data_IF_386891144924
#
_entry.id   IF_386891144924
#
_cell.length_a   1.000
_cell.length_b   1.000
_cell.length_c   1.000
_cell.angle_alpha   90.00
_cell.angle_beta   90.00
_cell.angle_gamma   90.00
#
_symmetry.space_group_name_H-M   'P 1'
#
loop_
_entity.id
_entity.type
_entity.pdbx_description
1 polymer ?
#
# COMPACT_ATOMS: atom_id res chain seq x y z
N UNK A 1 21.77 -9.28 4.63
CA UNK A 1 20.67 -10.07 5.31
C UNK A 1 19.07 -9.78 5.00
N UNK A 2 18.81 -8.48 4.38
CA UNK A 2 17.84 -8.23 4.24
C UNK A 2 17.37 -8.76 2.82
N UNK A 3 18.17 -9.10 1.60
CA UNK A 3 18.04 -9.25 0.23
C UNK A 3 18.01 -11.16 0.80
N UNK A 4 18.34 -11.69 1.50
CA UNK A 4 18.48 -13.06 1.95
C UNK A 4 17.12 -13.07 2.91
N UNK A 5 16.66 -12.34 3.55
CA UNK A 5 15.41 -12.76 4.36
C UNK A 5 14.21 -12.40 3.21
N UNK A 6 13.94 -11.11 2.53
CA UNK A 6 13.10 -11.25 1.77
C UNK A 6 12.83 -12.35 0.98
N UNK A 7 14.40 -12.82 0.08
CA UNK A 7 14.23 -13.42 -0.96
C UNK A 7 13.51 -14.96 -0.10
N UNK A 8 14.05 -15.42 1.22
CA UNK A 8 13.46 -16.57 2.00
C UNK A 8 11.97 -16.50 2.02
N UNK A 9 11.49 -15.29 2.39
CA UNK A 9 9.73 -14.93 2.53
C UNK A 9 8.99 -15.19 1.35
N UNK A 10 9.90 -14.57 -0.10
CA UNK A 10 9.22 -14.66 -1.13
C UNK A 10 9.21 -16.51 -1.31
N UNK A 11 10.37 -17.02 -1.58
CA UNK A 11 10.08 -18.76 -1.33
C UNK A 11 9.25 -19.11 -0.38
N UNK A 12 9.09 -18.59 0.42
CA UNK A 12 7.96 -19.78 1.40
C UNK A 12 6.17 -19.14 0.72
N UNK A 13 6.02 -17.75 0.14
CA UNK A 13 4.86 -17.62 -0.35
C UNK A 13 4.98 -18.28 -1.79
N UNK A 14 5.71 -18.27 -2.48
CA UNK A 14 5.37 -19.27 -3.50
C UNK A 14 5.51 -20.82 -2.94
N UNK A 15 5.71 -21.29 -2.41
CA UNK A 15 5.56 -22.87 -1.91
C UNK A 15 3.97 -23.10 -1.89
N UNK A 16 3.54 -24.04 -2.37
CA UNK A 16 2.01 -24.30 -2.82
C UNK A 16 1.34 -23.58 -3.12
N UNK A 17 1.78 -22.75 -3.93
CA UNK A 17 0.49 -21.91 -4.77
C UNK A 17 -0.15 -22.62 -5.70
N UNK A 18 -1.13 -22.33 -5.79
CA UNK A 18 -2.35 -22.92 -6.73
C UNK A 18 -1.99 -22.52 -8.25
N UNK A 19 -1.44 -23.23 -9.61
CA UNK A 19 -1.43 -22.36 -11.00
C UNK A 19 -2.91 -22.02 -11.24
N UNK A 20 -3.45 -20.96 -11.56
CA UNK A 20 -4.75 -20.85 -12.38
C UNK A 20 -4.81 -21.28 -13.52
N UNK A 21 -5.91 -21.78 -13.43
CA UNK A 21 -6.24 -22.22 -15.56
C UNK A 21 -6.20 -21.27 -16.70
N UNK A 22 -6.60 -20.09 -16.09
CA UNK A 22 -5.98 -18.88 -16.85
C UNK A 22 -4.89 -18.24 -15.96
N UNK A 23 -3.48 -17.91 -17.68
CA UNK A 23 -2.28 -17.38 -17.77
C UNK A 23 -1.89 -16.49 -16.89
N UNK A 24 -3.23 -16.00 -16.09
CA UNK A 24 -2.86 -14.86 -14.86
C UNK A 24 -1.34 -15.39 -14.15
N UNK A 25 -0.24 -14.66 -13.80
CA UNK A 25 0.76 -15.28 -13.00
C UNK A 25 0.71 -15.25 -11.82
N UNK A 26 0.53 -15.96 -11.48
CA UNK A 26 0.31 -16.65 -9.64
C UNK A 26 2.02 -16.59 -9.24
N UNK A 27 1.53 -15.38 -8.52
CA UNK A 27 2.40 -14.55 -7.94
C UNK A 27 2.24 -14.18 -6.56
N UNK A 28 3.15 -14.00 -5.50
CA UNK A 28 2.96 -13.91 -3.68
C UNK A 28 2.15 -12.58 -3.91
N UNK A 29 2.76 -11.94 -5.07
CA UNK A 29 1.90 -9.96 -4.83
C UNK A 29 0.42 -10.22 -5.18
N UNK A 30 0.50 -10.87 -6.48
CA UNK A 30 -1.43 -10.75 -6.76
C UNK A 30 -2.32 -11.51 -5.19
N UNK A 31 -1.35 -12.91 -4.41
CA UNK A 31 -2.38 -12.83 -3.66
C UNK A 31 -2.62 -12.03 -2.61
N UNK A 32 -1.28 -10.82 -2.17
CA UNK A 32 -1.36 -10.43 -0.99
C UNK A 32 -2.16 -9.11 -1.22
N UNK A 33 -2.25 -8.57 -2.88
CA UNK A 33 -3.40 -7.29 -3.11
C UNK A 33 -4.80 -7.59 -2.74
N UNK A 34 -4.82 -9.14 -3.17
CA UNK A 34 -6.75 -10.14 -3.11
C UNK A 34 -6.69 -9.75 -1.01
N UNK A 35 -5.90 -10.62 -0.98
CA UNK A 35 -5.89 -10.44 0.75
C UNK A 35 -5.91 -9.54 1.28
N UNK A 36 -5.37 -8.02 1.20
CA UNK A 36 -5.24 -6.77 1.79
C UNK A 36 -6.82 -6.28 1.21
N UNK A 37 -6.97 -6.21 -0.12
CA UNK A 37 -8.43 -6.14 -0.43
C UNK A 37 -9.74 -6.49 0.42
N UNK A 38 -9.24 -7.90 0.84
CA UNK A 38 -10.58 -8.12 1.63
C UNK A 38 -10.48 -8.31 2.86
N UNK A 39 -9.40 -7.79 3.49
CA UNK A 39 -9.57 -7.42 4.97
C UNK A 39 -10.29 -6.21 5.10
N UNK A 40 -9.87 -5.16 4.01
CA UNK A 40 -10.12 -3.60 4.16
C UNK A 40 -11.80 -3.68 3.71
N UNK A 41 -12.26 -4.78 2.86
CA UNK A 41 -14.20 -4.39 2.53
C UNK A 41 -14.69 -4.38 3.61
N UNK A 42 -14.37 -4.55 4.97
CA UNK A 42 -15.15 -4.98 6.21
C UNK A 42 -15.67 -3.28 6.51
N UNK A 43 -14.51 -2.26 6.59
CA UNK A 43 -14.98 -0.80 7.05
C UNK A 43 -14.43 0.23 5.92
N UNK A 44 -14.39 -0.36 4.54
CA UNK A 44 -13.80 0.17 3.61
C UNK A 44 -14.06 2.03 3.90
N UNK A 45 -15.20 2.28 3.97
CA UNK A 45 -15.25 4.06 4.12
C UNK A 45 -14.88 4.70 5.74
N UNK A 46 -14.68 3.53 6.40
CA UNK A 46 -14.30 3.95 7.47
C UNK A 46 -12.57 4.60 7.47
N UNK A 47 -12.15 3.08 6.89
CA UNK A 47 -10.64 3.22 7.22
C UNK A 47 -10.17 4.19 5.89
N UNK A 48 -10.68 4.30 4.81
CA UNK A 48 -10.83 5.21 3.89
C UNK A 48 -10.23 6.82 4.39
N UNK A 49 -11.38 7.26 5.20
CA UNK A 49 -11.58 8.38 5.60
C UNK A 49 -10.09 8.79 6.55
N UNK A 50 -9.87 7.54 7.38
CA UNK A 50 -9.07 8.15 8.41
C UNK A 50 -7.25 8.19 7.45
N UNK A 51 -7.19 7.12 6.21
CA UNK A 51 -5.95 7.13 5.84
C UNK A 51 -5.59 8.64 5.08
N UNK A 52 -6.92 8.91 4.44
CA UNK A 52 -7.13 10.34 3.84
C UNK A 52 -6.72 11.56 4.85
N UNK A 53 -7.21 11.31 6.12
CA UNK A 53 -6.96 12.13 7.11
C UNK A 53 -5.48 12.36 7.44
N UNK A 54 -5.13 11.18 7.78
CA UNK A 54 -3.53 10.60 8.49
C UNK A 54 -2.74 11.42 7.02
N UNK A 55 -2.75 11.05 6.03
CA UNK A 55 -2.17 11.58 4.57
C UNK A 55 -2.33 13.31 4.68
N UNK A 56 -3.17 13.83 4.89
CA UNK A 56 -3.39 15.34 4.95
C UNK A 56 -3.06 16.23 5.78
N UNK A 57 -2.71 15.76 6.94
CA UNK A 57 -2.67 16.66 8.64
C UNK A 57 -1.06 15.85 8.93
N UNK A 58 -0.53 14.69 8.50
CA UNK A 58 0.59 14.05 8.66
C UNK A 58 0.77 13.45 9.98
N UNK A 59 -0.49 12.33 10.53
CA UNK A 59 -0.85 12.25 11.84
C UNK A 59 -0.22 10.59 11.91
N UNK A 60 0.45 10.42 10.71
CA UNK A 60 0.83 9.10 10.52
C UNK A 60 2.81 9.28 11.33
N UNK A 61 3.18 10.58 11.14
CA UNK A 61 4.44 10.48 11.35
C UNK A 61 4.80 10.38 12.92
N UNK A 62 4.18 11.16 13.80
CA UNK A 62 3.83 11.12 15.40
C UNK A 62 3.34 9.92 15.86
N UNK A 63 2.79 8.89 15.83
CA UNK A 63 2.03 7.79 16.57
C UNK A 63 1.60 6.91 15.06
N UNK A 64 1.54 5.61 16.24
CA UNK A 64 1.30 4.64 15.64
C UNK A 64 -0.80 4.24 15.46
N UNK A 65 -1.01 5.60 14.73
CA UNK A 65 -2.31 5.78 14.14
C UNK A 65 -3.18 5.13 13.92
N UNK A 66 -2.28 3.88 12.54
CA UNK A 66 -3.54 3.24 11.75
C UNK A 66 -2.80 2.04 12.39
N UNK A 67 -3.85 0.98 12.30
CA UNK A 67 -3.46 -0.33 12.83
C UNK A 67 -2.41 -0.85 11.59
N UNK A 68 -2.09 -2.80 12.13
CA UNK A 68 -1.17 -3.41 11.10
C UNK A 68 -1.79 -3.43 9.34
N UNK A 69 -3.09 -3.07 9.34
CA UNK A 69 -4.12 -3.70 8.53
C UNK A 69 -4.20 -2.41 7.35
N UNK A 70 -4.36 -1.34 8.26
CA UNK A 70 -4.38 -0.08 7.32
C UNK A 70 -2.80 0.37 6.38
N UNK A 71 -2.21 -0.20 7.64
CA UNK A 71 -0.71 0.03 7.39
C UNK A 71 -0.31 -0.93 6.22
N UNK A 72 -0.88 -1.77 6.00
CA UNK A 72 -0.25 -2.88 5.21
C UNK A 72 -1.41 -2.13 3.88
N UNK A 73 -2.46 -2.10 3.43
CA UNK A 73 -3.23 -1.49 2.55
C UNK A 73 -2.05 -0.22 1.98
N UNK A 74 -1.99 0.57 2.78
CA UNK A 74 -1.39 1.86 2.46
C UNK A 74 0.19 1.34 1.64
N UNK A 75 0.76 0.75 2.10
CA UNK A 75 2.09 0.04 1.48
C UNK A 75 1.67 -0.37 0.28
N UNK A 76 0.60 -1.25 0.05
CA UNK A 76 0.57 -1.92 -1.48
C UNK A 76 0.12 -0.74 -2.00
N UNK A 77 -0.44 0.06 -1.86
CA UNK A 77 -1.14 1.02 -2.96
C UNK A 77 0.26 2.01 -2.85
N UNK A 78 1.14 2.40 -2.12
CA UNK A 78 2.13 3.33 -2.40
C UNK A 78 2.76 2.50 -3.47
N UNK A 79 3.11 1.26 -3.47
CA UNK A 79 3.88 0.28 -3.67
C UNK A 79 3.17 -0.26 -5.58
N UNK A 80 2.08 -0.30 -5.75
CA UNK A 80 1.22 -0.07 -6.81
C UNK A 80 1.38 0.74 -7.30
N UNK A 81 1.56 1.97 -7.24
CA UNK A 81 1.91 2.96 -8.01
C UNK A 81 3.18 2.61 -8.88
N UNK A 82 4.73 2.20 -8.17
CA UNK A 82 5.31 1.61 -9.14
C UNK A 82 5.73 0.59 -10.31
N UNK A 83 5.73 1.03 -11.41
CA UNK A 83 5.56 -0.20 -12.52
C UNK A 83 6.71 -1.28 -12.05
N UNK A 84 7.07 -1.86 -11.10
CA UNK A 84 8.24 -2.59 -10.51
C UNK A 84 7.72 -4.09 -10.86
N UNK A 85 8.22 -5.28 -11.01
CA UNK A 85 8.11 -6.08 -10.94
C UNK A 85 7.28 -6.64 -9.99
N UNK A 86 6.82 -7.66 -10.22
CA UNK A 86 5.83 -8.30 -8.61
C UNK A 86 6.71 -8.98 -7.69
N UNK A 87 7.71 -9.32 -7.82
CA UNK A 87 9.06 -9.75 -6.83
C UNK A 87 9.81 -8.67 -6.23
N UNK A 88 9.77 -7.83 -7.10
CA UNK A 88 10.27 -6.36 -6.61
C UNK A 88 9.40 -5.84 -5.71
N UNK A 89 8.29 -6.06 -5.97
CA UNK A 89 7.07 -4.98 -5.57
C UNK A 89 7.05 -6.04 -3.89
N UNK A 90 7.08 -7.59 -3.64
CA UNK A 90 7.16 -7.92 -2.44
C UNK A 90 8.32 -7.85 -1.55
N UNK A 91 9.19 -7.06 -2.33
CA UNK A 91 10.41 -7.55 -1.76
C UNK A 91 10.68 -5.56 -1.11
N UNK A 92 10.03 -4.91 -1.78
CA UNK A 92 9.70 -3.45 -1.24
C UNK A 92 9.01 -3.58 -0.09
N UNK A 93 7.67 -4.60 0.13
CA UNK A 93 6.60 -4.53 1.00
C UNK A 93 7.48 -5.25 2.61
N UNK A 94 8.13 -6.11 2.29
CA UNK A 94 9.21 -6.79 3.08
C UNK A 94 10.15 -5.56 3.69
N UNK A 95 10.95 -5.06 2.98
CA UNK A 95 11.23 -3.59 3.80
C UNK A 95 10.60 -2.54 4.42
N UNK A 96 9.24 -2.33 3.82
CA UNK A 96 8.49 -1.28 4.54
C UNK A 96 8.02 -1.50 5.85
N UNK A 97 8.01 -3.29 6.07
CA UNK A 97 7.17 -4.35 7.35
C UNK A 97 8.53 -4.02 8.29
N UNK A 98 9.90 -4.24 7.40
CA UNK A 98 11.06 -4.24 8.85
C UNK A 98 11.26 -2.57 9.21
N UNK A 99 11.20 -1.83 8.51
CA UNK A 99 11.35 -0.35 9.05
C UNK A 99 10.09 0.42 9.90
N UNK A 100 8.77 -0.23 9.82
CA UNK A 100 7.72 -0.07 10.35
C UNK A 100 7.60 -1.05 11.91
N UNK A 101 8.53 -1.79 11.85
CA UNK A 101 8.59 -3.35 12.98
C UNK A 101 7.17 -4.15 13.06
N UNK A 102 6.77 -3.97 12.19
CA UNK A 102 5.38 -4.63 11.86
C UNK A 102 4.98 -5.97 11.15
N UNK A 103 6.21 -6.24 10.26
CA UNK A 103 6.60 -7.41 9.06
C UNK A 103 5.66 -8.92 10.12
N UNK A 104 5.78 -9.14 11.07
CA UNK A 104 5.14 -10.07 11.82
C UNK A 104 3.45 -9.70 12.06
N UNK A 105 3.20 -8.35 12.09
CA UNK A 105 1.71 -8.48 12.23
C UNK A 105 1.38 -8.65 10.88
N UNK A 106 1.90 -8.28 9.61
CA UNK A 106 1.25 -8.19 8.08
C UNK A 106 1.44 -9.83 7.82
N UNK A 107 2.31 -10.12 8.49
CA UNK A 107 2.12 -12.31 8.31
C UNK A 107 0.39 -12.68 8.87
N UNK A 108 0.40 -11.80 9.91
CA UNK A 108 -0.98 -12.19 10.95
C UNK A 108 -2.36 -11.33 10.12
N UNK A 109 -2.26 -10.67 8.98
CA UNK A 109 -3.06 -9.67 8.82
C UNK A 109 -3.69 -10.96 7.20
N UNK A 110 -2.26 -11.25 6.47
CA UNK A 110 -2.53 -11.87 5.94
C UNK A 110 -2.79 -13.47 5.24
N UNK A 111 -2.93 -13.92 6.75
CA UNK A 111 -3.24 -14.99 7.03
C UNK A 111 -5.00 -14.89 7.81
N UNK A 112 -5.42 -13.89 8.12
CA UNK A 112 -6.55 -13.65 8.83
C UNK A 112 -7.46 -13.71 7.96
N UNK A 113 -7.63 -13.42 6.55
CA UNK A 113 -8.08 -13.91 5.06
C UNK A 113 -8.15 -15.49 4.44
N UNK A 114 -8.68 -16.42 4.82
CA UNK A 114 -8.35 -17.90 4.94
C UNK A 114 -9.16 -17.69 3.54
N UNK A 115 -10.63 -17.16 3.18
CA UNK A 115 -11.15 -17.73 2.09
C UNK A 115 -10.19 -17.46 0.73
N UNK A 116 -9.24 -16.56 1.10
CA UNK A 116 -8.25 -15.42 -0.14
C UNK A 116 -7.01 -16.84 -0.18
N UNK A 117 -6.52 -17.10 1.35
CA UNK A 117 -5.53 -18.37 1.14
C UNK A 117 -6.16 -19.52 0.43
N UNK A 118 -7.57 -19.68 1.24
CA UNK A 118 -7.62 -21.25 0.16
C UNK A 118 -7.82 -21.20 -1.08
N UNK A 119 -8.16 -20.16 -1.54
CA UNK A 119 -8.15 -19.85 -3.24
C UNK A 119 -6.90 -19.68 -4.11
N UNK A 120 -6.15 -19.35 -3.41
CA UNK A 120 -4.66 -19.12 -3.62
C UNK A 120 -3.41 -20.32 -3.73
N UNK A 121 -3.28 -20.99 -2.30
CA UNK A 121 -2.51 -21.68 -2.06
C UNK A 121 -3.38 -23.26 -1.44
N UNK A 122 -2.44 -24.69 -2.30
CA UNK A 122 -2.86 -25.32 -1.57
C UNK A 122 -3.10 -26.06 -0.11
N UNK A 123 -3.47 -27.20 0.73
CA UNK A 123 -3.00 -27.30 1.90
C UNK A 123 -1.65 -27.70 2.37
N UNK A 124 -0.98 -27.86 1.64
CA UNK A 124 0.24 -28.30 2.39
C UNK A 124 1.61 -27.34 1.74
N UNK A 125 1.02 -25.90 1.81
CA UNK A 125 1.29 -24.53 1.42
C UNK A 125 1.65 -24.40 2.95
N UNK A 126 2.98 -23.83 2.92
CA UNK A 126 3.94 -23.44 4.24
C UNK A 126 2.86 -22.49 5.29
N UNK A 127 2.08 -21.74 4.75
CA UNK A 127 1.13 -20.39 5.02
C UNK A 127 0.03 -20.94 5.31
N UNK A 128 0.00 -22.14 5.24
CA UNK A 128 -1.46 -23.01 5.49
C UNK A 128 -1.78 -23.80 6.62
N UNK A 129 -0.07 -24.44 6.71
CA UNK A 129 0.24 -25.23 7.76
C UNK A 129 0.93 -24.53 9.11
N UNK A 130 0.62 -25.11 10.37
CA UNK A 130 0.93 -24.00 11.37
C UNK A 130 2.61 -24.08 11.72
N UNK A 131 3.04 -24.14 10.41
CA UNK A 131 4.44 -23.29 9.75
C UNK A 131 4.50 -21.75 10.05
N UNK A 132 3.57 -21.65 9.58
CA UNK A 132 2.87 -19.85 9.51
C UNK A 132 3.25 -19.55 10.63
N UNK A 133 2.76 -20.01 11.35
CA UNK A 133 2.59 -19.22 13.22
C UNK A 133 4.49 -19.35 13.65
N UNK A 134 5.46 -20.32 13.38
CA UNK A 134 6.41 -20.57 13.69
C UNK A 134 7.59 -19.50 13.34
N UNK A 135 7.14 -18.70 11.47
CA UNK A 135 8.08 -18.08 10.75
C UNK A 135 7.62 -16.52 11.57
N UNK A 136 6.29 -16.35 12.01
CA UNK A 136 5.71 -15.76 12.63
C UNK A 136 6.74 -14.76 13.74
N UNK A 137 6.81 -16.10 14.43
CA UNK A 137 7.23 -15.68 15.64
C UNK A 137 9.02 -15.53 15.29
N UNK A 138 9.49 -16.12 14.70
CA UNK A 138 11.29 -15.70 14.28
C UNK A 138 10.72 -14.12 13.83
N UNK A 139 10.13 -13.83 13.16
CA UNK A 139 9.62 -12.19 12.59
C UNK A 139 10.33 -11.25 13.59
N UNK A 140 8.88 -12.03 14.19
CA UNK A 140 8.97 -11.17 15.79
C UNK A 140 9.79 -10.75 16.78
N UNK A 141 10.81 -11.65 16.75
CA UNK A 141 11.81 -11.06 17.53
C UNK A 141 12.93 -9.47 16.54
N UNK A 142 12.55 -9.55 14.91
CA UNK A 142 13.05 -8.47 14.50
C UNK A 142 12.79 -7.36 14.87
N UNK A 143 11.46 -7.17 15.70
CA UNK A 143 10.70 -5.50 16.60
C UNK A 143 11.98 -5.21 16.92
N UNK A 144 13.15 -5.96 17.53
CA UNK A 144 14.36 -5.36 18.69
C UNK A 144 15.28 -4.77 17.64
N UNK A 145 15.08 -4.16 16.65
CA UNK A 145 16.42 -3.88 15.63
C UNK A 145 15.48 -2.70 14.78
N UNK A 146 15.91 -1.25 14.75
CA UNK A 146 15.34 0.01 14.54
C UNK A 146 16.45 -0.44 12.83
N UNK A 147 15.11 -0.85 11.67
CA UNK A 147 15.48 -0.56 10.20
C UNK A 147 15.35 0.79 9.42
N UNK A 148 16.16 0.93 8.82
CA UNK A 148 16.44 2.13 7.36
C UNK A 148 16.85 2.09 6.23
N UNK A 149 15.86 1.53 5.52
CA UNK A 149 16.27 0.65 4.59
C UNK A 149 15.54 1.60 2.99
N UNK A 150 16.60 1.75 2.82
CA UNK A 150 15.99 2.46 1.36
C UNK A 150 15.01 1.37 0.76
N UNK A 151 13.29 1.71 0.21
CA UNK A 151 12.62 0.97 -0.58
C UNK A 151 13.20 1.21 -1.97
N UNK A 152 13.45 0.21 -2.73
CA UNK A 152 13.53 0.67 -3.81
C UNK A 152 12.49 1.27 -4.93
N UNK A 153 11.78 1.89 -4.65
CA UNK A 153 10.84 2.76 -4.99
C UNK A 153 11.47 3.87 -5.92
N UNK A 154 12.83 4.34 -5.39
CA UNK A 154 13.15 5.24 -5.72
C UNK A 154 13.64 5.45 -7.22
N UNK A 155 13.87 4.64 -8.03
CA UNK A 155 14.17 4.42 -9.28
C UNK A 155 13.79 4.73 -10.39
N UNK A 156 12.43 4.93 -10.11
CA UNK A 156 11.49 5.59 -11.14
C UNK A 156 11.03 6.94 -11.38
N UNK A 157 11.75 8.10 -10.56
CA UNK A 157 11.53 9.09 -10.44
C UNK A 157 13.32 10.11 -10.46
N UNK A 158 14.01 10.32 -11.77
CA UNK A 158 14.79 10.95 -12.27
C UNK A 158 14.74 11.41 -13.77
N UNK A 159 14.96 12.21 -14.25
CA UNK A 159 14.13 13.06 -15.08
C UNK A 159 14.89 13.16 -16.43
N UNK A 160 14.07 12.43 -17.74
CA UNK A 160 14.44 12.75 -18.62
C UNK A 160 14.71 14.31 -19.42
N UNK A 161 15.52 14.64 -19.72
CA UNK A 161 16.50 15.83 -20.21
C UNK A 161 16.32 15.42 -21.29
N UNK A 162 15.70 16.39 -22.62
CA UNK A 162 16.06 16.92 -23.81
C UNK A 162 16.36 16.14 -24.63
N UNK A 163 15.45 16.00 -25.71
CA UNK A 163 16.17 15.83 -27.31
C UNK A 163 15.13 16.54 -28.08
N UNK A 164 15.76 17.38 -28.47
CA UNK A 164 14.91 18.48 -29.08
C UNK A 164 14.29 18.28 -30.80
N UNK A 165 13.19 18.43 -31.91
CA UNK A 165 12.92 18.73 -32.96
C UNK A 165 12.19 17.60 -33.17
N UNK A 166 10.44 18.37 -33.23
CA UNK A 166 10.10 19.13 -34.42
C UNK A 166 8.22 19.29 -34.39
N UNK A 167 8.10 20.33 -34.83
CA UNK A 167 6.35 20.80 -35.14
C UNK A 167 5.64 19.83 -35.99
N UNK A 168 4.09 19.84 -35.49
CA UNK A 168 3.43 20.28 -36.32
C UNK A 168 1.93 19.76 -35.54
N UNK A 169 1.44 20.85 -35.30
CA UNK A 169 0.26 21.43 -35.71
C UNK A 169 -1.37 21.34 -35.14
N UNK A 170 -1.93 22.21 -33.89
CA UNK A 170 -3.05 22.41 -33.61
C UNK A 170 -4.33 22.08 -34.56
N UNK A 171 -5.79 21.72 -34.47
CA UNK A 171 -6.41 22.64 -34.09
C UNK A 171 -7.78 21.29 -33.59
N UNK A 172 -9.30 22.24 -32.60
CA UNK A 172 -9.69 21.83 -31.36
C UNK A 172 -11.00 20.98 -31.46
N UNK A 173 -11.52 20.98 -30.30
CA UNK A 173 -12.74 20.46 -29.76
C UNK A 173 -13.93 20.31 -30.66
N UNK A 174 -15.18 19.34 -30.13
CA UNK A 174 -16.02 19.95 -28.75
C UNK A 174 -16.77 19.04 -28.55
N UNK A 175 -17.10 19.48 -27.20
CA UNK A 175 -18.08 18.64 -26.26
C UNK A 175 -19.47 18.56 -26.65
N UNK A 176 -20.03 17.59 -25.79
CA UNK A 176 -21.30 18.10 -25.07
C UNK A 176 -21.56 17.46 -23.97
N UNK A 177 -22.69 17.39 -22.95
CA UNK A 177 -22.47 16.94 -21.50
C UNK A 177 -23.96 15.97 -21.07
N UNK A 178 -24.26 14.96 -20.54
CA UNK A 178 -25.29 14.98 -19.76
C UNK A 178 -25.49 14.05 -18.39
N UNK A 179 -26.19 14.42 -17.62
CA UNK A 179 -26.43 14.31 -16.11
C UNK A 179 -26.47 12.62 -15.49
N UNK A 180 -26.52 12.72 -14.12
CA UNK A 180 -27.51 11.57 -13.92
C UNK A 180 -27.46 10.51 -13.19
N UNK A 181 -26.68 10.81 -11.44
CA UNK A 181 -27.35 9.75 -10.29
C UNK A 181 -26.19 8.86 -10.04
N UNK A 182 -26.15 8.89 -8.43
CA UNK A 182 -24.54 8.22 -7.87
C UNK A 182 -24.79 6.52 -8.18
N UNK A 183 -23.87 5.94 -8.47
CA UNK A 183 -23.20 4.72 -8.58
C UNK A 183 -22.75 4.43 -7.39
N UNK A 184 -22.75 3.70 -6.19
CA UNK A 184 -22.24 3.05 -5.00
C UNK A 184 -20.66 3.80 -5.49
N UNK A 185 -19.78 3.58 -4.61
CA UNK A 185 -17.68 3.92 -4.54
C UNK A 185 -17.78 2.59 -4.34
N UNK A 186 -17.11 1.88 -5.56
CA UNK A 186 -17.01 0.47 -5.38
C UNK A 186 -15.10 0.96 -5.30
N UNK A 187 -14.69 -0.19 -4.37
CA UNK A 187 -13.04 -0.11 -4.26
C UNK A 187 -12.25 0.43 -4.92
N UNK A 188 -12.05 0.37 -6.38
CA UNK A 188 -11.45 1.01 -7.76
C UNK A 188 -11.57 2.54 -7.83
N UNK A 189 -12.84 2.80 -7.79
CA UNK A 189 -13.08 4.70 -7.70
C UNK A 189 -12.02 4.89 -6.56
N UNK A 190 -12.20 4.73 -5.29
CA UNK A 190 -11.93 5.06 -4.26
C UNK A 190 -10.33 5.18 -4.01
N UNK A 191 -9.85 4.24 -4.46
CA UNK A 191 -8.03 3.99 -5.03
C UNK A 191 -7.77 4.98 -5.91
N UNK A 192 -8.63 5.19 -6.74
CA UNK A 192 -7.50 6.12 -7.83
C UNK A 192 -7.91 7.88 -7.06
N UNK A 193 -9.07 7.86 -6.49
CA UNK A 193 -9.01 9.11 -5.87
C UNK A 193 -8.01 9.90 -5.04
N UNK A 194 -7.53 8.39 -3.81
CA UNK A 194 -6.06 8.82 -3.35
C UNK A 194 -4.69 8.61 -4.32
N UNK A 195 -5.02 8.40 -5.81
CA UNK A 195 -3.70 8.18 -6.49
C UNK A 195 -4.08 9.83 -7.16
N UNK A 196 -4.89 10.34 -7.37
CA UNK A 196 -5.37 11.69 -8.04
C UNK A 196 -4.68 12.71 -7.87
N UNK A 197 -4.88 12.96 -6.19
CA UNK A 197 -5.17 14.27 -5.65
C UNK A 197 -3.48 14.58 -4.93
N UNK A 198 -2.53 13.86 -5.42
CA UNK A 198 -0.40 13.81 -5.90
C UNK A 198 -0.55 15.21 -6.41
N UNK A 199 -1.51 15.87 -7.45
CA UNK A 199 -0.94 16.91 -8.13
C UNK A 199 -1.62 18.34 -7.37
N UNK A 200 -2.15 18.10 -6.26
CA UNK A 200 -2.78 19.62 -5.55
C UNK A 200 -2.06 19.69 -4.22
N UNK A 201 -1.20 18.59 -3.49
CA UNK A 201 -0.89 19.15 -2.07
C UNK A 201 0.16 20.01 -2.21
N UNK A 202 0.22 20.87 -3.11
CA UNK A 202 1.06 22.15 -3.04
C UNK A 202 0.65 23.25 -1.95
N UNK A 203 0.23 23.14 -1.45
CA UNK A 203 -0.75 24.52 -0.44
C UNK A 203 -1.07 24.31 0.53
N UNK A 204 -1.07 22.68 1.37
CA UNK A 204 -1.54 22.68 2.59
C UNK A 204 -0.48 23.30 4.11
N UNK A 205 0.77 23.79 3.49
CA UNK A 205 1.06 24.87 4.73
C UNK A 205 -0.36 25.73 4.70
N UNK A 206 -0.17 26.42 4.26
CA UNK A 206 -1.18 27.51 4.50
C UNK A 206 -2.61 27.30 5.38
N UNK A 207 -2.80 25.68 5.68
CA UNK A 207 -4.46 25.54 6.43
C UNK A 207 -3.74 25.23 7.82
N UNK A 208 -2.28 24.70 7.95
CA UNK A 208 -2.06 24.56 9.50
C UNK A 208 -1.32 25.52 9.92
N UNK A 209 -1.33 27.04 9.32
CA UNK A 209 -0.98 28.15 9.50
C UNK A 209 -2.38 28.69 10.00
N UNK A 210 -3.98 28.09 9.44
CA UNK A 210 -4.88 28.59 10.02
C UNK A 210 -5.75 27.88 11.74
N UNK A 211 -4.96 27.10 11.50
CA UNK A 211 -5.35 26.53 12.91
C UNK A 211 -4.72 26.83 13.81
N UNK A 212 -3.38 26.84 13.84
CA UNK A 212 -2.53 27.62 14.71
C UNK A 212 -2.62 28.86 15.33
N UNK A 213 -3.23 29.98 14.68
CA UNK A 213 -3.65 31.35 14.92
C UNK A 213 -5.19 31.24 15.36
N UNK A 214 -6.00 30.03 15.57
CA UNK A 214 -7.31 30.52 16.23
C UNK A 214 -7.00 29.92 17.80
N UNK A 215 -6.08 29.18 17.85
CA UNK A 215 -6.29 28.06 18.96
C UNK A 215 -5.34 28.77 20.24
N UNK A 216 -4.38 29.86 20.19
CA UNK A 216 -3.32 30.54 20.73
C UNK A 216 -3.47 31.65 21.87
N UNK A 217 -5.21 32.02 22.11
CA UNK A 217 -5.81 33.21 22.49
C UNK A 217 -6.77 32.92 23.27
N UNK A 218 -6.55 31.86 24.39
CA UNK A 218 -7.81 31.58 25.00
C UNK A 218 -7.19 31.15 26.79
N UNK A 219 -6.02 31.60 27.18
CA UNK A 219 -5.91 30.99 28.69
C UNK A 219 -5.45 32.63 28.96
N UNK A 220 -5.88 33.27 29.15
CA UNK A 220 -5.73 34.78 30.59
C UNK A 220 -6.79 34.84 30.84
N UNK A 221 -7.38 34.33 32.18
CA UNK A 221 -8.20 35.10 32.99
C UNK A 221 -8.39 34.11 34.55
#
# INVERSE_FOLDING_TARGET
MICSLAGALLRVFQHGMKKTKHEIACNPWSFIEEAVAKEMEKDFSSVYSRLVLCKTFHLDHDGRVLGPEELLFRSVQMINKSSAPQEQKFRTLVCMGLNEQVLHMWLEVLHSSQNVLEKWYHPWAFIRTPVWLQIKCELRLLIQFSFHLSTALEADTSPKKHQLSKKKTLKPSPSKPQNGSPPGRTLSTAVEQLTADDSSIGNVSNCIDMIVKHHLFSWEL
#
